data_IF_705584272945
#
_entry.id   IF_705584272945
#
_cell.length_a   1.000
_cell.length_b   1.000
_cell.length_c   1.000
_cell.angle_alpha   90.00
_cell.angle_beta   90.00
_cell.angle_gamma   90.00
#
_symmetry.space_group_name_H-M   'P 1'
#
loop_
_entity.id
_entity.type
_entity.pdbx_description
1 polymer ?
#
# COMPACT_ATOMS: atom_id res chain seq x y z
N UNK A 1 -9.25 -24.92 21.08
CA UNK A 1 -10.87 -25.44 21.96
C UNK A 1 -11.63 -23.78 21.10
N UNK A 2 -12.70 -24.10 20.39
CA UNK A 2 -13.27 -23.31 19.65
C UNK A 2 -14.65 -22.76 21.12
N UNK A 3 -14.92 -21.00 20.92
CA UNK A 3 -15.63 -20.65 21.94
C UNK A 3 -17.18 -21.28 20.77
N UNK A 4 -17.97 -21.38 21.86
CA UNK A 4 -19.14 -21.81 21.67
C UNK A 4 -20.38 -21.07 21.48
N UNK A 5 -19.99 -19.42 22.20
CA UNK A 5 -21.24 -19.13 22.24
C UNK A 5 -20.59 -17.74 21.91
N UNK A 6 -21.41 -16.81 20.86
CA UNK A 6 -21.66 -15.45 20.49
C UNK A 6 -21.25 -14.41 21.25
N UNK A 7 -21.23 -14.18 22.74
CA UNK A 7 -21.09 -13.45 23.60
C UNK A 7 -19.42 -13.69 23.81
N UNK A 8 -18.98 -14.84 24.03
CA UNK A 8 -17.72 -14.87 24.21
C UNK A 8 -16.46 -14.43 22.73
N UNK A 9 -17.23 -15.24 22.24
CA UNK A 9 -16.54 -14.45 20.22
C UNK A 9 -16.73 -12.86 19.93
N UNK A 10 -17.33 -12.46 20.98
CA UNK A 10 -17.69 -10.68 20.87
C UNK A 10 -16.91 -10.12 22.30
N UNK A 11 -16.63 -10.92 22.77
CA UNK A 11 -15.58 -10.39 23.98
C UNK A 11 -14.33 -10.89 23.48
N UNK A 12 -13.57 -12.15 23.23
CA UNK A 12 -12.33 -11.70 22.89
C UNK A 12 -12.26 -11.25 21.43
N UNK A 13 -12.85 -10.80 20.39
CA UNK A 13 -13.09 -9.70 19.74
C UNK A 13 -12.17 -8.27 19.95
N UNK A 14 -13.37 -8.41 21.32
CA UNK A 14 -13.54 -6.70 22.04
C UNK A 14 -11.75 -6.20 22.92
N UNK A 15 -11.75 -8.05 22.83
CA UNK A 15 -9.79 -7.81 24.19
C UNK A 15 -8.89 -7.28 23.25
N UNK A 16 -9.02 -8.35 22.11
CA UNK A 16 -8.26 -8.35 20.70
C UNK A 16 -8.06 -7.16 20.22
N UNK A 17 -9.24 -6.30 20.10
CA UNK A 17 -9.39 -5.14 19.12
C UNK A 17 -8.90 -3.79 19.77
N UNK A 18 -9.04 -3.95 21.36
CA UNK A 18 -7.79 -3.07 21.83
C UNK A 18 -6.18 -2.99 22.13
N UNK A 19 -6.14 -3.90 22.24
CA UNK A 19 -4.09 -4.28 22.25
C UNK A 19 -3.91 -4.81 20.50
N UNK A 20 -4.76 -4.98 19.82
CA UNK A 20 -4.55 -5.05 18.09
C UNK A 20 -4.74 -3.48 17.62
N UNK A 21 -5.30 -2.40 18.06
CA UNK A 21 -5.44 -1.23 17.25
C UNK A 21 -4.24 -0.73 17.42
N UNK A 22 -3.08 -0.61 18.07
CA UNK A 22 -1.77 0.16 17.61
C UNK A 22 -1.22 -1.07 16.59
N UNK A 23 -0.96 -1.77 17.78
CA UNK A 23 -0.22 -3.01 16.68
C UNK A 23 -0.57 -2.63 15.34
N UNK A 24 -1.62 -3.34 15.09
CA UNK A 24 -2.48 -3.37 13.67
C UNK A 24 -2.57 -2.08 12.74
N UNK A 25 -2.64 -1.01 13.54
CA UNK A 25 -2.36 0.42 12.58
C UNK A 25 -0.95 0.69 12.44
N UNK A 26 0.04 0.79 12.90
CA UNK A 26 1.39 0.56 13.01
C UNK A 26 1.50 -0.39 11.65
N UNK A 27 1.30 -1.84 11.68
CA UNK A 27 1.74 -2.81 10.88
C UNK A 27 1.34 -2.48 9.46
N UNK A 28 -0.37 -1.69 9.42
CA UNK A 28 -1.02 -1.35 7.95
C UNK A 28 -0.98 -0.47 7.72
N UNK A 29 -0.37 0.91 8.28
CA UNK A 29 0.38 1.77 7.94
C UNK A 29 2.03 1.60 7.60
N UNK A 30 2.45 1.19 8.01
CA UNK A 30 4.10 0.72 7.44
C UNK A 30 3.82 -0.11 6.65
N UNK A 31 3.30 -1.26 6.19
CA UNK A 31 3.16 -1.83 5.12
C UNK A 31 2.51 -1.39 3.99
N UNK A 32 1.37 -0.25 4.34
CA UNK A 32 1.32 0.50 2.67
C UNK A 32 2.06 1.21 2.42
N UNK A 33 2.80 2.65 3.51
CA UNK A 33 4.00 3.33 3.43
C UNK A 33 5.32 2.01 2.40
N UNK A 34 5.69 1.67 3.08
CA UNK A 34 6.53 0.43 2.23
C UNK A 34 6.30 0.03 1.00
N UNK A 35 4.89 -0.36 0.65
CA UNK A 35 4.56 -0.56 -0.83
C UNK A 35 4.78 0.32 -1.65
N UNK A 36 4.08 1.99 -0.90
CA UNK A 36 4.22 3.22 -2.09
C UNK A 36 5.47 3.76 -2.24
N UNK A 37 6.63 3.90 -1.12
CA UNK A 37 7.69 3.44 -1.62
C UNK A 37 8.71 3.28 -2.25
N UNK A 38 8.77 1.92 -2.16
CA UNK A 38 9.05 0.52 -2.77
C UNK A 38 8.60 0.43 -4.33
N UNK A 39 7.35 0.50 -4.74
CA UNK A 39 6.30 0.69 -5.64
C UNK A 39 6.97 1.91 -6.71
N UNK A 40 7.47 3.35 -5.85
CA UNK A 40 7.71 4.86 -6.36
C UNK A 40 9.18 4.23 -7.22
N UNK A 41 10.28 3.76 -5.69
CA UNK A 41 11.47 3.66 -6.51
C UNK A 41 11.64 2.84 -7.49
N UNK A 42 10.81 1.64 -7.42
CA UNK A 42 11.51 0.29 -8.72
C UNK A 42 11.02 0.28 -9.49
N UNK A 43 9.73 0.89 -9.48
CA UNK A 43 8.81 1.39 -10.92
C UNK A 43 9.46 2.44 -11.72
N UNK A 44 9.84 3.71 -10.72
CA UNK A 44 10.48 4.52 -11.61
C UNK A 44 12.00 3.52 -12.11
N UNK A 45 12.74 3.13 -11.53
CA UNK A 45 14.36 2.58 -12.23
C UNK A 45 13.93 1.59 -13.23
N UNK A 46 12.36 0.68 -13.02
CA UNK A 46 12.13 -0.17 -13.90
C UNK A 46 11.83 0.99 -15.28
N UNK A 47 11.25 1.69 -15.18
CA UNK A 47 10.90 2.34 -16.26
C UNK A 47 12.10 3.17 -16.95
N UNK A 48 13.27 3.87 -16.07
CA UNK A 48 14.81 4.40 -16.73
C UNK A 48 15.17 3.43 -17.31
N UNK A 49 15.31 1.98 -17.06
CA UNK A 49 16.42 0.46 -17.88
C UNK A 49 15.58 0.57 -19.15
N UNK A 50 13.98 0.62 -19.25
CA UNK A 50 13.27 0.38 -20.58
C UNK A 50 13.23 1.88 -21.36
N UNK A 51 13.88 2.50 -20.93
CA UNK A 51 13.28 4.28 -21.74
C UNK A 51 13.53 3.63 -23.08
N UNK A 52 14.90 3.62 -23.66
CA UNK A 52 14.90 3.64 -25.12
C UNK A 52 14.01 2.48 -25.69
N UNK A 53 13.52 1.37 -25.11
CA UNK A 53 12.66 0.56 -25.95
C UNK A 53 10.86 1.72 -25.89
N UNK A 54 10.92 2.21 -24.91
CA UNK A 54 9.49 2.89 -24.43
C UNK A 54 9.40 4.39 -25.76
N UNK A 55 10.67 5.03 -25.80
CA UNK A 55 10.85 5.45 -26.89
C UNK A 55 10.98 5.29 -28.66
N UNK A 56 11.13 3.95 -29.04
CA UNK A 56 11.13 3.60 -29.75
C UNK A 56 9.81 2.96 -30.14
N UNK A 57 9.21 2.76 -29.22
CA UNK A 57 7.66 1.77 -29.67
C UNK A 57 6.58 2.85 -29.90
N UNK A 58 5.70 2.05 -30.72
CA UNK A 58 4.74 2.77 -31.77
C UNK A 58 3.74 3.14 -30.38
N UNK A 59 3.86 2.88 -29.47
CA UNK A 59 2.75 3.69 -28.46
C UNK A 59 2.37 4.97 -28.35
N UNK A 60 1.33 5.47 -28.23
CA UNK A 60 0.83 6.92 -27.77
C UNK A 60 1.12 7.16 -26.63
N UNK A 61 1.19 6.12 -25.65
CA UNK A 61 1.41 6.18 -24.17
C UNK A 61 3.00 6.49 -23.77
N UNK A 62 3.73 7.31 -23.91
CA UNK A 62 5.23 6.96 -23.48
C UNK A 62 6.31 7.33 -22.14
N UNK A 63 6.73 8.01 -21.88
CA UNK A 63 7.59 8.01 -20.22
C UNK A 63 6.07 8.69 -19.66
N UNK A 64 5.29 9.51 -19.76
CA UNK A 64 4.53 10.79 -19.30
C UNK A 64 3.81 9.96 -18.23
N UNK A 65 3.19 9.70 -19.45
CA UNK A 65 1.57 8.68 -18.50
C UNK A 65 2.19 7.40 -17.70
N UNK A 66 3.34 6.51 -17.89
CA UNK A 66 3.78 5.57 -17.19
C UNK A 66 4.53 6.07 -15.98
N UNK A 67 5.25 7.20 -15.84
CA UNK A 67 5.82 8.14 -14.44
C UNK A 67 4.59 8.78 -14.34
N UNK A 68 3.56 9.24 -14.49
CA UNK A 68 2.62 9.54 -14.13
C UNK A 68 1.39 8.58 -13.41
N UNK A 69 1.23 7.52 -14.13
CA UNK A 69 0.61 6.00 -12.84
C UNK A 69 1.15 5.49 -12.03
N UNK A 70 2.55 5.41 -12.11
CA UNK A 70 3.71 4.78 -10.75
C UNK A 70 3.03 5.50 -9.61
N UNK A 71 3.46 6.91 -9.98
CA UNK A 71 3.75 8.19 -8.89
C UNK A 71 2.16 8.49 -8.46
N UNK A 72 1.14 8.42 -8.94
CA UNK A 72 -0.46 8.15 -8.64
C UNK A 72 -0.55 6.98 -7.51
N UNK A 73 -0.44 5.51 -8.08
CA UNK A 73 -0.41 4.42 -7.37
C UNK A 73 0.24 5.00 -6.06
N UNK A 74 1.79 5.06 -6.19
CA UNK A 74 2.58 5.32 -4.98
C UNK A 74 2.19 5.99 -3.70
N UNK A 75 1.60 7.00 -4.47
CA UNK A 75 0.92 8.81 -3.64
C UNK A 75 0.03 7.33 -3.06
N UNK A 76 -1.06 6.96 -3.66
CA UNK A 76 -2.35 6.59 -2.76
C UNK A 76 -1.71 5.51 -1.60
N UNK A 77 -0.79 4.82 -2.04
CA UNK A 77 -0.67 3.65 -1.34
C UNK A 77 -0.45 4.89 -0.15
N UNK A 78 0.86 5.83 -0.01
CA UNK A 78 1.67 6.30 1.14
C UNK A 78 0.72 7.61 1.75
N UNK A 79 -0.46 7.84 0.93
CA UNK A 79 -1.57 8.55 1.55
C UNK A 79 -2.48 7.34 2.29
N UNK A 80 -2.79 6.25 2.02
CA UNK A 80 -3.57 5.38 2.92
C UNK A 80 -2.90 4.90 3.64
N UNK A 81 -1.70 5.04 4.00
CA UNK A 81 -1.26 4.67 5.13
C UNK A 81 -0.89 5.42 6.28
N UNK A 82 -0.33 6.95 5.56
CA UNK A 82 -0.42 7.91 6.46
C UNK A 82 -1.87 8.31 7.36
N UNK A 83 -3.20 8.09 6.42
CA UNK A 83 -4.50 8.01 6.88
C UNK A 83 -5.09 7.16 7.83
N UNK A 84 -4.72 6.10 7.37
CA UNK A 84 -4.88 4.95 8.34
C UNK A 84 -3.81 4.89 9.90
N UNK A 85 -2.44 5.77 9.86
CA UNK A 85 -2.06 6.41 11.06
C UNK A 85 -2.76 7.63 11.90
N UNK A 86 -3.50 7.81 11.65
CA UNK A 86 -4.01 9.20 12.13
C UNK A 86 -5.62 8.97 12.13
N UNK A 87 -6.44 8.26 11.81
CA UNK A 87 -7.73 7.94 11.60
C UNK A 87 -7.83 6.41 12.56
#
# INVERSE_FOLDING_TARGET
MAPTTDKDAKRLVAEETYDDCLACRVTGSAAFMGLGVYSYYTGMSNLQKQEKTIMQSASRFKMGPRRFGIASISATLVGMGIWRAFN
#
